data_IF_463716939240
#
_entry.id   IF_463716939240
#
_cell.length_a   1.000
_cell.length_b   1.000
_cell.length_c   1.000
_cell.angle_alpha   90.00
_cell.angle_beta   90.00
_cell.angle_gamma   90.00
#
_symmetry.space_group_name_H-M   'P 1'
#
loop_
_entity.id
_entity.type
_entity.pdbx_description
1 polymer ?
#
# COMPACT_ATOMS: atom_id res chain seq x y z
N UNK A 1 -9.24 -15.68 -17.39
CA UNK A 1 -10.71 -15.27 -16.06
C UNK A 1 -10.53 -14.61 -15.51
N UNK A 2 -9.92 -14.81 -14.55
CA UNK A 2 -9.53 -13.87 -13.49
C UNK A 2 -9.26 -12.77 -13.64
N UNK A 3 -8.06 -12.18 -14.43
CA UNK A 3 -7.64 -11.31 -15.21
C UNK A 3 -8.94 -10.02 -15.74
N UNK A 4 -9.72 -10.76 -16.26
CA UNK A 4 -11.07 -9.54 -16.37
C UNK A 4 -12.30 -9.68 -15.05
N UNK A 5 -11.99 -10.46 -14.32
CA UNK A 5 -13.01 -10.11 -13.15
C UNK A 5 -12.25 -9.01 -12.39
N UNK A 6 -11.52 -9.38 -12.10
CA UNK A 6 -10.55 -8.28 -11.46
C UNK A 6 -10.81 -6.92 -12.50
N UNK A 7 -10.56 -6.72 -13.56
CA UNK A 7 -10.59 -5.40 -14.27
C UNK A 7 -12.20 -5.17 -14.11
N UNK A 8 -13.42 -5.79 -14.13
CA UNK A 8 -14.81 -5.64 -13.99
C UNK A 8 -15.03 -5.44 -12.47
N UNK A 9 -14.45 -5.81 -11.40
CA UNK A 9 -14.52 -5.55 -10.05
C UNK A 9 -13.85 -4.06 -9.76
N UNK A 10 -12.89 -3.59 -10.26
CA UNK A 10 -12.47 -2.61 -9.99
C UNK A 10 -13.12 -1.07 -10.98
N UNK A 11 -13.23 -1.18 -12.31
CA UNK A 11 -14.09 -0.61 -12.93
C UNK A 11 -15.83 -0.22 -12.39
N UNK A 12 -16.50 -1.41 -11.83
CA UNK A 12 -17.89 -1.55 -11.75
C UNK A 12 -17.89 -1.23 -10.07
N UNK A 13 -17.18 -1.77 -9.25
CA UNK A 13 -17.38 -1.18 -7.84
C UNK A 13 -16.41 -0.64 -6.78
N UNK A 14 -15.14 -0.82 -7.64
CA UNK A 14 -14.05 -0.33 -6.72
C UNK A 14 -13.97 1.47 -6.64
N UNK A 15 -13.70 1.52 -8.34
CA UNK A 15 -13.89 3.04 -8.99
C UNK A 15 -14.52 4.36 -8.47
N UNK A 16 -16.28 3.31 -8.84
CA UNK A 16 -17.85 4.25 -7.98
C UNK A 16 -17.67 4.23 -6.58
N UNK A 17 -16.84 3.29 -5.79
CA UNK A 17 -17.04 3.27 -4.31
C UNK A 17 -16.07 4.92 -3.77
N UNK A 18 -15.04 4.59 -4.43
CA UNK A 18 -13.92 5.52 -4.22
C UNK A 18 -14.02 6.70 -4.44
N UNK A 19 -14.36 6.95 -5.88
CA UNK A 19 -14.91 8.26 -6.78
C UNK A 19 -15.94 8.86 -6.17
N UNK A 20 -17.05 8.05 -5.90
CA UNK A 20 -18.31 8.85 -5.65
C UNK A 20 -18.71 9.08 -4.06
N UNK A 21 -17.77 7.75 -3.15
CA UNK A 21 -18.09 7.80 -1.94
C UNK A 21 -17.73 8.79 -1.32
N UNK A 22 -16.23 8.63 -1.48
CA UNK A 22 -15.12 9.30 -0.92
C UNK A 22 -14.68 10.12 -1.82
N UNK A 23 -14.71 11.41 -1.51
CA UNK A 23 -14.41 12.50 -1.73
C UNK A 23 -12.55 12.48 -1.66
N UNK A 24 -11.85 12.13 -3.20
CA UNK A 24 -10.22 12.14 -3.00
C UNK A 24 -9.72 13.26 -3.58
N UNK A 25 -9.02 13.81 -2.69
CA UNK A 25 -7.95 14.86 -2.97
C UNK A 25 -6.41 14.51 -3.45
N UNK A 26 -6.26 14.12 -4.78
CA UNK A 26 -4.62 13.52 -4.77
C UNK A 26 -3.58 15.07 -4.75
N UNK A 27 -2.64 14.95 -3.87
CA UNK A 27 -1.66 15.53 -4.31
C UNK A 27 -0.46 15.33 -5.03
N UNK A 28 0.27 15.87 -5.92
CA UNK A 28 1.47 15.44 -6.23
C UNK A 28 1.54 14.07 -7.48
N UNK A 29 0.35 13.69 -7.70
CA UNK A 29 -0.02 12.70 -9.20
C UNK A 29 1.34 12.77 -9.47
N UNK A 30 1.78 13.20 -10.26
CA UNK A 30 2.99 13.09 -11.35
C UNK A 30 3.95 12.30 -10.64
N UNK A 31 4.12 12.61 -9.88
CA UNK A 31 5.48 11.50 -8.70
C UNK A 31 5.09 10.12 -8.58
N UNK A 32 3.86 9.47 -8.88
CA UNK A 32 3.32 8.45 -8.98
C UNK A 32 3.81 7.31 -9.84
N UNK A 33 4.40 6.41 -10.23
CA UNK A 33 5.19 5.31 -11.07
C UNK A 33 4.25 4.93 -12.18
N UNK A 34 4.64 5.42 -13.71
CA UNK A 34 3.98 5.08 -14.66
C UNK A 34 3.94 3.73 -15.24
N UNK A 35 5.09 2.96 -14.48
CA UNK A 35 5.47 1.34 -15.03
C UNK A 35 5.76 1.05 -13.44
N UNK A 36 6.02 -0.23 -14.33
CA UNK A 36 7.41 -1.23 -12.97
C UNK A 36 8.53 -1.32 -13.51
N UNK A 37 9.31 -2.34 -12.70
CA UNK A 37 9.44 -2.30 -11.32
C UNK A 37 9.58 -0.94 -10.10
N UNK A 38 8.15 -1.00 -9.27
CA UNK A 38 8.40 0.33 -8.09
C UNK A 38 7.61 -0.17 -6.67
N UNK A 39 8.06 0.51 -5.99
CA UNK A 39 7.68 0.30 -4.66
C UNK A 39 6.62 1.75 -4.19
N UNK A 40 5.23 1.31 -3.93
CA UNK A 40 4.65 2.45 -3.24
C UNK A 40 4.52 2.30 -1.77
N UNK A 41 5.13 3.21 -0.82
CA UNK A 41 5.01 2.89 0.52
C UNK A 41 4.37 3.53 1.33
N UNK A 42 2.84 3.29 1.74
CA UNK A 42 2.12 3.80 2.46
C UNK A 42 1.83 3.56 3.85
N UNK A 43 1.16 4.55 4.47
CA UNK A 43 0.66 4.17 6.00
C UNK A 43 -0.59 3.65 5.95
N UNK A 44 -0.90 3.15 7.05
CA UNK A 44 -2.20 1.97 6.85
C UNK A 44 -3.02 2.15 8.03
N UNK A 45 -3.94 3.22 7.77
CA UNK A 45 -5.52 3.07 8.40
C UNK A 45 -6.50 2.77 8.52
N UNK A 46 -6.90 1.95 7.03
CA UNK A 46 -7.99 1.02 6.82
C UNK A 46 -8.33 0.01 5.76
N UNK A 47 -9.20 -0.62 5.83
CA UNK A 47 -9.19 -1.66 4.71
C UNK A 47 -9.05 -1.04 3.31
N UNK A 48 -9.50 0.08 3.26
CA UNK A 48 -9.74 0.93 2.12
C UNK A 48 -8.60 1.44 1.30
N UNK A 49 -8.10 1.44 2.18
CA UNK A 49 -6.00 1.79 1.96
C UNK A 49 -5.73 1.49 0.27
N UNK A 50 -5.76 0.27 0.61
CA UNK A 50 -4.84 -0.76 -0.68
C UNK A 50 -6.06 -0.20 -1.96
N UNK A 51 -7.30 -0.44 -1.65
CA UNK A 51 -8.28 -0.21 -2.98
C UNK A 51 -8.17 1.08 -3.45
N UNK A 52 -8.29 2.11 -2.45
CA UNK A 52 -8.01 3.69 -2.60
C UNK A 52 -6.92 4.03 -3.20
N UNK A 53 -5.50 3.44 -2.96
CA UNK A 53 -4.58 2.82 -3.93
C UNK A 53 -4.09 2.83 -5.00
N UNK A 54 -4.90 1.28 -5.39
CA UNK A 54 -4.89 0.32 -6.74
C UNK A 54 -5.53 1.51 -7.57
N UNK A 55 -6.86 2.49 -6.60
CA UNK A 55 -7.75 3.31 -8.03
C UNK A 55 -6.72 4.41 -8.60
N UNK A 56 -5.40 5.43 -8.07
CA UNK A 56 -4.96 6.13 -7.99
C UNK A 56 -4.34 6.20 -9.47
N UNK A 57 -4.00 4.49 -9.58
CA UNK A 57 -3.12 3.89 -11.24
C UNK A 57 -4.09 3.99 -11.91
N UNK A 58 -3.35 4.21 -13.61
CA UNK A 58 -4.68 3.81 -14.90
C UNK A 58 -4.65 2.17 -14.80
N UNK A 59 -6.33 1.92 -15.46
CA UNK A 59 -6.40 0.50 -15.15
C UNK A 59 -5.42 -0.51 -16.15
N UNK A 60 -4.75 0.37 -17.17
CA UNK A 60 -4.05 -0.87 -17.81
C UNK A 60 -2.61 -1.08 -16.86
N UNK A 61 -2.38 -0.55 -16.12
CA UNK A 61 -1.88 -0.87 -14.25
C UNK A 61 -2.01 -1.80 -14.01
N UNK A 62 -2.75 -2.18 -13.52
CA UNK A 62 -4.15 -2.33 -12.65
C UNK A 62 -3.42 -4.40 -12.31
N UNK A 63 -3.27 -4.95 -13.56
CA UNK A 63 -2.29 -6.46 -13.52
C UNK A 63 -0.99 -6.30 -12.74
N UNK A 64 -0.39 -5.12 -12.96
CA UNK A 64 1.36 -5.04 -12.36
C UNK A 64 0.94 -4.64 -10.81
N UNK A 65 0.16 -4.03 -10.07
CA UNK A 65 -0.57 -3.31 -9.05
C UNK A 65 -0.35 -4.68 -8.20
N UNK A 66 0.33 -5.13 -7.32
CA UNK A 66 0.46 -6.04 -6.34
C UNK A 66 0.43 -5.98 -4.36
N UNK A 67 -0.61 -5.56 -3.84
CA UNK A 67 -0.31 -5.12 -2.36
C UNK A 67 -0.01 -5.94 -1.94
N UNK A 68 0.78 -6.31 -0.90
CA UNK A 68 1.78 -7.09 -0.06
C UNK A 68 1.20 -7.17 1.07
N UNK A 69 0.66 -8.21 2.00
CA UNK A 69 -0.05 -8.57 3.31
C UNK A 69 0.37 -9.74 3.97
N UNK A 70 -0.22 -9.37 5.22
CA UNK A 70 0.04 -10.88 5.96
C UNK A 70 -0.47 -12.11 5.22
N UNK A 71 -0.26 -13.39 5.23
CA UNK A 71 -0.51 -14.14 4.82
C UNK A 71 -1.56 -14.75 5.79
N UNK A 72 -1.69 -15.07 7.30
CA UNK A 72 -2.53 -15.41 8.12
C UNK A 72 -3.81 -14.62 8.30
N UNK A 73 -4.10 -13.28 8.19
CA UNK A 73 -5.71 -12.95 7.41
C UNK A 73 -6.13 -13.58 6.30
N UNK A 74 -5.70 -13.11 4.95
CA UNK A 74 -6.16 -13.23 3.75
C UNK A 74 -6.20 -14.72 3.47
N UNK A 75 -5.57 -15.86 4.25
CA UNK A 75 -5.38 -17.00 3.76
C UNK A 75 -6.53 -18.15 5.09
N UNK A 76 -6.83 -17.36 5.76
CA UNK A 76 -7.43 -18.15 6.48
C UNK A 76 -9.10 -19.15 6.37
N UNK A 77 -9.89 -18.34 5.17
CA UNK A 77 -10.51 -18.62 4.31
C UNK A 77 -10.77 -19.04 3.25
N UNK A 78 -11.13 -20.20 2.21
CA UNK A 78 -10.91 -20.47 0.52
C UNK A 78 -11.34 -19.09 0.03
N UNK A 79 -12.52 -19.04 0.11
CA UNK A 79 -13.19 -18.07 -0.48
C UNK A 79 -12.87 -16.72 -0.38
N UNK A 80 -12.05 -15.73 0.91
CA UNK A 80 -11.24 -14.88 0.77
C UNK A 80 -9.91 -14.97 0.52
N UNK A 81 -9.09 -16.45 0.28
CA UNK A 81 -7.86 -16.25 -0.10
C UNK A 81 -7.88 -15.75 -1.60
N UNK A 82 -8.90 -16.96 -2.35
CA UNK A 82 -9.22 -16.93 -3.71
C UNK A 82 -9.61 -15.10 -4.19
N UNK A 83 -10.28 -14.80 -3.59
CA UNK A 83 -10.37 -13.09 -3.50
C UNK A 83 -9.35 -12.20 -3.67
N UNK A 84 -8.33 -12.51 -2.08
CA UNK A 84 -7.53 -11.30 -1.89
C UNK A 84 -6.32 -11.79 -3.02
N UNK A 85 -6.14 -12.96 -3.56
CA UNK A 85 -5.05 -13.51 -4.44
C UNK A 85 -5.59 -13.46 -6.10
N UNK A 86 -6.58 -13.17 -6.58
CA UNK A 86 -7.58 -13.37 -8.12
C UNK A 86 -7.97 -12.00 -8.18
N UNK A 87 -8.65 -11.46 -7.40
CA UNK A 87 -9.43 -9.78 -7.42
C UNK A 87 -8.53 -8.48 -7.28
N UNK A 88 -8.04 -8.97 -5.90
CA UNK A 88 -7.09 -7.57 -5.40
C UNK A 88 -5.42 -7.97 -6.00
N UNK A 89 -4.97 -9.08 -5.87
CA UNK A 89 -3.71 -9.25 -6.84
C UNK A 89 -2.51 -9.52 -5.03
N UNK A 90 -2.91 -9.64 -3.99
CA UNK A 90 -2.46 -10.08 -3.11
C UNK A 90 -1.21 -11.23 -2.75
N UNK A 91 0.30 -10.10 -2.84
CA UNK A 91 1.02 -11.27 -2.62
C UNK A 91 0.83 -11.43 -0.92
N UNK A 92 0.47 -12.66 -0.41
CA UNK A 92 0.80 -12.96 0.83
C UNK A 92 2.04 -13.45 1.01
N UNK A 93 2.59 -12.60 2.52
CA UNK A 93 3.80 -12.58 3.49
C UNK A 93 3.34 -13.80 4.35
N UNK A 94 4.08 -14.98 4.57
CA UNK A 94 3.67 -15.52 5.94
C UNK A 94 4.88 -14.82 6.75
N UNK A 95 4.48 -14.37 8.14
CA UNK A 95 5.30 -14.62 9.39
C UNK A 95 6.05 -15.79 9.59
N UNK A 96 7.32 -15.62 9.19
CA UNK A 96 8.04 -16.69 9.79
C UNK A 96 8.60 -16.75 10.69
N UNK A 97 8.59 -17.50 11.62
CA UNK A 97 8.96 -17.65 12.51
C UNK A 97 10.41 -17.53 12.83
N UNK A 98 11.01 -17.34 13.84
CA UNK A 98 12.55 -17.01 14.07
C UNK A 98 13.25 -18.59 13.82
N UNK A 99 14.25 -18.35 12.87
CA UNK A 99 15.01 -19.49 12.42
C UNK A 99 14.76 -20.24 11.12
N UNK A 100 13.16 -20.03 10.26
CA UNK A 100 12.69 -20.21 9.19
C UNK A 100 13.59 -19.95 8.19
N UNK A 101 13.90 -20.89 7.36
CA UNK A 101 14.77 -21.06 6.28
C UNK A 101 14.32 -20.49 5.44
N UNK A 102 12.42 -20.14 5.04
CA UNK A 102 11.82 -19.65 4.26
C UNK A 102 12.06 -18.12 3.91
N UNK A 103 12.29 -17.45 3.00
CA UNK A 103 12.62 -16.31 3.09
C UNK A 103 11.08 -15.76 3.08
N UNK A 104 10.51 -14.50 4.13
CA UNK A 104 9.57 -13.90 3.67
C UNK A 104 9.23 -12.99 2.62
N UNK A 105 10.14 -12.73 2.12
CA UNK A 105 10.56 -11.60 0.92
C UNK A 105 10.34 -11.82 -0.79
N UNK A 106 10.06 -13.06 -0.32
CA UNK A 106 10.92 -14.16 -1.73
C UNK A 106 9.96 -13.83 -2.98
N UNK A 107 8.47 -13.52 -2.56
CA UNK A 107 7.36 -13.66 -3.35
C UNK A 107 7.71 -12.02 -4.07
N UNK A 108 7.84 -11.33 -3.26
CA UNK A 108 7.86 -9.96 -3.15
C UNK A 108 9.59 -9.71 -4.04
N UNK A 109 10.24 -10.00 -3.87
CA UNK A 109 11.67 -9.83 -5.21
C UNK A 109 11.17 -10.49 -6.59
N UNK A 110 10.21 -11.75 -6.49
CA UNK A 110 9.71 -12.45 -7.70
C UNK A 110 9.23 -11.40 -8.28
N UNK A 111 8.22 -10.86 -7.82
CA UNK A 111 7.12 -9.74 -8.53
C UNK A 111 7.71 -8.43 -8.75
N UNK A 112 9.16 -7.49 -8.11
CA UNK A 112 9.61 -6.59 -8.32
C UNK A 112 10.72 -7.35 -10.05
N UNK A 113 11.32 -8.50 -9.75
CA UNK A 113 11.65 -8.72 -10.99
C UNK A 113 11.18 -8.87 -12.40
N UNK A 114 9.46 -9.28 -12.20
CA UNK A 114 8.78 -9.09 -13.23
C UNK A 114 7.97 -8.14 -13.75
N UNK A 115 8.50 -7.10 -13.03
CA UNK A 115 8.34 -5.48 -13.21
C UNK A 115 6.74 -5.31 -12.45
N UNK A 116 6.13 -5.57 -11.26
CA UNK A 116 5.34 -5.13 -10.83
C UNK A 116 5.28 -4.23 -9.58
N UNK A 117 4.50 -3.22 -10.12
CA UNK A 117 4.87 -2.46 -8.84
C UNK A 117 3.62 -2.87 -7.45
N UNK A 118 4.55 -2.76 -6.36
CA UNK A 118 4.32 -3.49 -5.11
C UNK A 118 3.73 -2.36 -4.50
N UNK A 119 2.79 -2.71 -3.14
CA UNK A 119 2.31 -1.58 -2.73
C UNK A 119 2.25 -2.58 -1.20
N UNK A 120 3.07 -1.42 -0.56
CA UNK A 120 3.62 -1.69 1.07
C UNK A 120 3.24 -1.33 2.04
N UNK A 121 2.48 -1.64 3.26
CA UNK A 121 2.43 -0.66 4.88
C UNK A 121 3.38 -1.22 5.11
N UNK A 122 4.36 -0.63 5.68
CA UNK A 122 5.58 -1.10 6.44
C UNK A 122 5.29 -0.99 7.83
N UNK A 123 4.17 -0.41 8.71
CA UNK A 123 3.60 -0.64 9.98
C UNK A 123 3.36 -2.34 9.83
N UNK A 124 2.96 -2.94 8.98
CA UNK A 124 2.57 -4.15 8.88
C UNK A 124 1.48 -4.60 9.79
N UNK A 125 0.90 -3.64 10.62
CA UNK A 125 -0.57 -3.90 10.96
C UNK A 125 -0.93 -2.48 10.59
N UNK A 126 -2.71 -2.63 10.76
CA UNK A 126 -3.47 -0.97 10.90
C UNK A 126 -3.47 -0.51 12.43
N UNK A 127 -2.84 0.91 12.29
CA UNK A 127 -2.36 1.48 13.32
C UNK A 127 -3.58 2.05 14.04
N UNK A 128 -3.69 2.54 15.22
CA UNK A 128 -5.11 3.53 15.42
C UNK A 128 -5.42 4.75 14.08
N UNK A 129 -6.25 5.10 14.13
CA UNK A 129 -6.48 6.56 13.11
C UNK A 129 -5.69 7.48 13.54
N UNK A 130 -5.17 7.88 12.11
CA UNK A 130 -4.09 8.83 11.64
C UNK A 130 -2.67 8.40 13.00
N UNK A 131 -2.43 7.57 13.42
CA UNK A 131 -1.28 7.75 14.32
C UNK A 131 -0.34 6.90 13.38
N UNK A 132 0.77 7.04 12.94
CA UNK A 132 1.85 6.63 12.70
C UNK A 132 2.38 5.47 13.90
N UNK A 133 2.45 4.04 13.25
CA UNK A 133 3.69 2.93 14.00
C UNK A 133 5.21 3.38 13.22
N UNK A 134 5.61 2.71 14.31
CA UNK A 134 7.11 2.33 13.41
C UNK A 134 7.28 1.16 12.07
N UNK A 135 7.86 1.72 11.23
CA UNK A 135 8.15 1.15 10.27
C UNK A 135 9.37 -0.27 10.32
N UNK A 136 8.73 -1.47 10.23
CA UNK A 136 9.31 -2.62 9.56
C UNK A 136 10.21 -2.67 9.08
N UNK A 137 12.12 -3.54 9.42
CA UNK A 137 12.79 -3.47 8.08
C UNK A 137 12.51 -3.93 7.10
N UNK A 138 11.47 -4.81 6.42
CA UNK A 138 11.28 -5.53 5.53
C UNK A 138 11.02 -4.75 4.08
N UNK A 139 11.35 -3.28 3.97
CA UNK A 139 10.66 -2.34 2.88
C UNK A 139 12.37 -2.10 3.38
N UNK A 140 13.14 -2.03 3.92
CA UNK A 140 14.89 -1.51 3.46
C UNK A 140 15.48 -2.84 3.29
N UNK A 141 15.01 -4.02 3.78
CA UNK A 141 15.36 -5.47 3.07
C UNK A 141 15.40 -5.35 1.27
N UNK A 142 14.13 -5.45 0.49
CA UNK A 142 13.68 -5.28 -0.40
C UNK A 142 14.48 -4.03 -1.44
N UNK A 143 14.54 -2.81 -0.77
CA UNK A 143 15.45 -1.83 -1.37
C UNK A 143 16.91 -2.28 -1.44
N UNK A 144 17.73 -2.97 -0.28
CA UNK A 144 19.02 -3.35 -0.93
C UNK A 144 18.78 -4.32 -1.68
N UNK A 145 17.77 -5.10 -1.71
CA UNK A 145 18.22 -6.20 -2.89
C UNK A 145 17.85 -5.53 -4.64
N UNK A 146 16.89 -4.53 -4.26
CA UNK A 146 16.43 -4.05 -5.41
C UNK A 146 16.96 -2.52 -5.81
N UNK A 147 18.47 -1.85 -6.00
CA UNK A 147 18.62 -0.87 -5.49
C UNK A 147 18.10 0.57 -6.28
N UNK A 148 17.91 0.13 -8.13
CA UNK A 148 17.55 0.81 -9.02
C UNK A 148 15.93 0.80 -9.07
N UNK A 149 15.21 0.10 -7.60
CA UNK A 149 14.20 0.64 -7.92
C UNK A 149 13.30 1.65 -7.58
N UNK A 150 12.52 2.14 -7.83
CA UNK A 150 11.92 3.45 -6.88
C UNK A 150 11.17 3.05 -5.94
N UNK A 151 11.31 3.49 -4.80
CA UNK A 151 10.65 3.56 -4.02
C UNK A 151 9.94 5.24 -3.58
N UNK A 152 8.49 5.13 -3.92
CA UNK A 152 7.37 6.20 -3.57
C UNK A 152 6.34 6.10 -2.38
N UNK A 153 6.77 6.94 -1.47
CA UNK A 153 6.30 7.43 -0.24
C UNK A 153 4.93 7.86 -0.55
N UNK A 154 3.61 7.28 0.26
CA UNK A 154 2.35 7.93 0.09
C UNK A 154 1.78 8.21 1.22
N UNK A 155 1.20 9.08 1.68
CA UNK A 155 0.75 9.56 2.89
C UNK A 155 -0.75 9.48 2.67
N UNK A 156 -1.74 9.06 3.14
CA UNK A 156 -3.05 8.70 3.49
C UNK A 156 -3.89 9.10 4.80
N UNK A 157 -4.68 10.02 4.27
CA UNK A 157 -5.31 10.88 5.58
C UNK A 157 -7.04 10.49 5.41
N UNK A 158 -7.86 10.55 6.70
CA UNK A 158 -9.20 10.14 6.96
C UNK A 158 -10.04 8.99 6.33
N UNK A 159 -9.27 7.96 6.12
CA UNK A 159 -9.62 7.02 5.28
C UNK A 159 -9.75 6.14 6.73
N UNK A 160 -9.31 6.39 7.70
CA UNK A 160 -9.51 5.97 8.95
C UNK A 160 -11.00 5.64 9.22
N UNK A 161 -11.41 7.36 9.95
CA UNK A 161 -12.40 8.00 9.83
C UNK A 161 -13.86 7.26 8.52
N UNK A 162 -13.42 7.15 7.24
CA UNK A 162 -14.73 6.42 6.29
C UNK A 162 -14.94 5.44 6.80
N UNK A 163 -14.27 4.74 7.06
CA UNK A 163 -14.40 2.97 7.72
C UNK A 163 -12.95 2.45 8.70
N UNK A 164 -13.59 3.34 9.97
CA UNK A 164 -12.89 2.83 11.49
C UNK A 164 -12.58 0.78 11.30
N UNK A 165 -11.46 1.09 12.05
CA UNK A 165 -11.27 -0.64 12.22
C UNK A 165 -12.28 -1.77 12.90
N UNK A 166 -13.14 -2.35 12.44
CA UNK A 166 -13.73 -3.21 13.48
C UNK A 166 -15.60 -2.98 12.88
N UNK A 167 -15.63 -1.56 12.02
CA UNK A 167 -16.73 -0.87 11.74
C UNK A 167 -16.80 -1.72 10.03
N UNK A 168 -18.32 -1.70 9.49
CA UNK A 168 -18.61 -2.07 8.41
C UNK A 168 -19.26 -1.24 7.80
N UNK A 169 -19.31 -0.06 8.41
CA UNK A 169 -20.81 0.75 8.14
C UNK A 169 -19.31 2.17 7.57
N UNK A 170 -19.60 2.55 5.97
CA UNK A 170 -18.85 3.40 5.18
C UNK A 170 -19.45 4.67 5.58
N UNK A 171 -18.59 5.49 6.13
CA UNK A 171 -18.70 6.50 6.40
C UNK A 171 -18.68 7.46 5.11
N UNK A 172 -19.28 8.36 4.51
CA UNK A 172 -18.82 9.59 3.22
C UNK A 172 -18.46 10.28 4.09
N UNK A 173 -16.40 10.24 3.50
CA UNK A 173 -15.48 11.36 4.32
C UNK A 173 -14.78 11.45 3.16
N UNK A 174 -13.91 12.82 3.29
CA UNK A 174 -12.76 13.31 2.36
C UNK A 174 -11.92 12.94 2.91
N UNK A 175 -10.86 12.18 1.50
CA UNK A 175 -9.75 11.21 1.79
C UNK A 175 -8.80 12.29 1.29
N UNK A 176 -7.29 12.62 1.44
CA UNK A 176 -6.19 13.79 1.38
C UNK A 176 -5.10 11.94 1.27
N UNK A 177 -4.57 12.18 -0.15
CA UNK A 177 -3.50 11.35 -0.40
C UNK A 177 -2.51 12.11 -1.31
N UNK A 178 -1.27 12.29 -0.71
CA UNK A 178 -0.24 13.04 -0.87
C UNK A 178 1.05 11.86 -1.38
N UNK A 179 1.62 12.47 -2.20
CA UNK A 179 2.78 11.49 -3.06
C UNK A 179 4.05 12.18 -2.39
N UNK A 180 5.02 11.65 -2.30
CA UNK A 180 6.14 12.41 -2.38
C UNK A 180 7.49 12.19 -2.92
N UNK A 181 8.18 12.45 -2.85
CA UNK A 181 9.51 12.86 -3.48
C UNK A 181 10.03 11.03 -3.65
N UNK A 182 10.60 11.13 -4.92
CA UNK A 182 11.21 9.17 -4.78
C UNK A 182 12.59 8.86 -4.14
N UNK A 183 12.66 8.09 -3.53
CA UNK A 183 13.49 7.12 -2.82
C UNK A 183 14.40 6.26 -3.13
N UNK A 184 15.51 5.91 -3.32
CA UNK A 184 16.15 5.00 -3.79
C UNK A 184 16.76 4.39 -2.44
N UNK A 185 17.68 3.20 -2.73
CA UNK A 185 18.61 3.05 -1.58
C UNK A 185 20.00 3.32 -2.38
N UNK A 186 20.06 3.77 -0.96
CA UNK A 186 21.81 4.50 -1.06
C UNK A 186 22.95 4.19 -0.01
N UNK A 187 22.75 2.40 0.12
CA UNK A 187 23.71 1.44 0.88
C UNK A 187 23.64 1.38 2.64
N UNK A 188 23.01 2.08 2.75
CA UNK A 188 22.99 2.37 4.17
C UNK A 188 21.45 2.33 4.65
N UNK A 189 21.12 1.12 5.64
CA UNK A 189 19.62 0.58 5.93
C UNK A 189 19.25 2.12 7.28
N UNK A 190 19.93 2.23 8.00
CA UNK A 190 19.22 3.23 9.04
C UNK A 190 19.55 4.66 8.46
N UNK A 191 20.06 5.46 7.37
CA UNK A 191 20.31 6.52 6.50
C UNK A 191 18.63 6.12 6.02
N UNK A 192 18.37 5.01 4.85
CA UNK A 192 17.18 5.08 3.94
C UNK A 192 15.39 5.05 4.93
N UNK A 193 15.85 4.34 6.11
CA UNK A 193 14.60 4.09 6.78
C UNK A 193 14.18 5.62 7.26
N UNK A 194 15.11 6.30 8.23
CA UNK A 194 15.15 7.41 8.81
C UNK A 194 14.60 8.33 7.75
N UNK A 195 15.49 8.73 6.26
CA UNK A 195 14.79 9.20 5.18
C UNK A 195 13.33 9.02 4.45
N UNK A 196 13.05 7.94 5.06
CA UNK A 196 11.75 7.59 4.41
C UNK A 196 10.67 7.74 5.64
N UNK A 197 11.06 7.85 6.98
CA UNK A 197 10.40 8.15 7.77
C UNK A 197 10.08 9.67 8.12
N UNK A 198 11.38 10.37 7.45
CA UNK A 198 11.11 11.87 7.17
C UNK A 198 10.60 12.25 6.18
N UNK A 199 10.03 11.91 5.61
CA UNK A 199 9.57 12.11 3.80
C UNK A 199 7.92 11.99 4.55
N UNK A 200 7.64 10.75 5.16
CA UNK A 200 6.51 10.63 5.66
C UNK A 200 5.98 11.59 6.38
N UNK A 201 6.65 11.85 7.29
CA UNK A 201 6.39 13.15 8.43
C UNK A 201 6.32 14.08 7.42
N UNK A 202 7.33 14.32 6.68
CA UNK A 202 7.20 15.88 6.14
C UNK A 202 5.51 15.96 5.22
N UNK A 203 5.08 14.73 4.41
CA UNK A 203 4.24 14.37 3.83
C UNK A 203 2.51 14.38 4.63
N UNK A 204 2.73 13.85 6.07
CA UNK A 204 1.69 14.56 7.14
C UNK A 204 1.36 15.85 7.69
N UNK A 205 2.78 16.56 7.28
CA UNK A 205 2.58 18.26 8.15
C UNK A 205 2.39 18.87 6.74
N UNK A 206 2.30 17.98 5.70
CA UNK A 206 1.71 18.93 4.47
C UNK A 206 0.09 19.56 4.37
N UNK A 207 -0.23 18.52 5.23
CA UNK A 207 -1.45 18.57 5.17
C UNK A 207 -2.52 19.50 5.83
N UNK A 208 -1.85 19.89 6.97
CA UNK A 208 -1.89 21.08 7.96
C UNK A 208 -3.41 20.27 8.84
N UNK A 209 -3.27 18.95 8.63
CA UNK A 209 -4.86 18.79 9.24
C UNK A 209 -4.88 19.10 10.93
N UNK A 210 -5.78 19.69 11.59
CA UNK A 210 -6.33 19.75 12.82
C UNK A 210 -6.32 18.36 13.50
N UNK A 211 -5.59 18.60 15.15
CA UNK A 211 -4.67 17.49 15.84
C UNK A 211 -6.38 16.73 15.81
N UNK A 212 -7.13 15.67 16.12
CA UNK A 212 -7.96 14.78 16.47
C UNK A 212 -8.42 14.86 17.78
N UNK A 213 -9.54 15.09 17.77
CA UNK A 213 -10.33 14.74 19.15
C UNK A 213 -10.99 13.95 19.40
#
# INVERSE_FOLDING_TARGET
MAGFLRYCFFLIVVRPLVLIVLGINLRHRERLPTSGPAIVVANHNSHLDTLVLMTLFPQSLLRRLRPVAAADYFLSRPWLAWFATQIIGIIPIERAPRGSRKDPLAASDAALTDGSILILFPEGSRGEPEQRADFKSGIAHLAKRHPGVPIVPVFLHGLGKALPKGELILVPFFCDVFVGETLTWQGDRQAFMAGLGDTMQALAEEGRFPAWE
#
